data_IF_651920629149
#
_entry.id   IF_651920629149
#
_cell.length_a   1.000
_cell.length_b   1.000
_cell.length_c   1.000
_cell.angle_alpha   90.00
_cell.angle_beta   90.00
_cell.angle_gamma   90.00
#
_symmetry.space_group_name_H-M   'P 1'
#
loop_
_entity.id
_entity.type
_entity.pdbx_description
1 polymer ?
#
# COMPACT_ATOMS: atom_id res chain seq x y z
N UNK A 1 -0.95 19.93 23.61
CA UNK A 1 0.45 19.91 22.79
C UNK A 1 0.19 19.84 21.13
N UNK A 2 1.14 21.14 20.91
CA UNK A 2 0.84 21.86 19.71
C UNK A 2 1.68 20.40 18.57
N UNK A 3 0.33 20.22 17.77
CA UNK A 3 0.98 18.84 16.96
C UNK A 3 1.96 19.38 15.67
N UNK A 4 3.12 19.07 15.97
CA UNK A 4 4.24 19.16 14.39
C UNK A 4 4.75 20.32 14.83
N UNK A 5 4.94 20.81 15.82
CA UNK A 5 6.00 21.98 16.35
C UNK A 5 7.27 21.27 16.56
N UNK A 6 7.55 20.53 17.28
CA UNK A 6 8.39 19.65 17.73
C UNK A 6 9.26 18.78 16.72
N UNK A 7 9.99 19.19 16.16
CA UNK A 7 11.10 17.99 15.20
C UNK A 7 11.00 16.83 16.03
N UNK A 8 10.83 15.33 15.00
CA UNK A 8 10.64 14.26 15.77
C UNK A 8 9.97 13.81 16.30
N UNK A 9 8.64 14.83 16.76
CA UNK A 9 7.49 14.71 17.36
C UNK A 9 6.37 13.75 16.68
N UNK A 10 6.62 13.52 15.61
CA UNK A 10 5.71 12.86 14.10
C UNK A 10 6.24 11.95 13.76
N UNK A 11 5.70 11.26 12.43
CA UNK A 11 5.68 10.05 11.60
C UNK A 11 4.69 10.36 10.67
N UNK A 12 5.64 10.19 9.01
CA UNK A 12 4.70 9.52 8.37
C UNK A 12 4.51 8.15 8.22
N UNK A 13 3.47 7.91 7.40
CA UNK A 13 2.85 6.40 6.99
C UNK A 13 2.26 6.40 5.57
N UNK A 14 2.87 5.45 4.43
CA UNK A 14 2.12 5.72 3.37
C UNK A 14 1.48 4.42 3.34
N UNK A 15 0.41 3.56 2.57
CA UNK A 15 -0.09 2.57 2.59
C UNK A 15 0.48 2.09 0.67
N UNK A 16 0.05 0.45 1.15
CA UNK A 16 0.04 -0.43 -0.52
C UNK A 16 -0.63 0.00 -1.43
N UNK A 17 -0.06 0.28 -2.34
CA UNK A 17 -1.26 0.90 -3.13
C UNK A 17 -1.01 0.19 -4.82
N UNK A 18 0.54 -0.39 -5.09
CA UNK A 18 0.76 -0.83 -6.31
C UNK A 18 1.08 0.12 -7.16
N UNK A 19 -0.06 0.09 -8.56
CA UNK A 19 -0.19 0.87 -9.61
C UNK A 19 -0.70 2.36 -9.42
N UNK A 20 -1.72 2.40 -8.09
CA UNK A 20 -2.16 3.66 -7.47
C UNK A 20 -1.03 4.51 -6.70
N UNK A 21 0.19 4.69 -6.69
CA UNK A 21 1.38 5.12 -5.94
C UNK A 21 1.52 6.31 -6.36
N UNK A 22 1.37 6.78 -7.61
CA UNK A 22 1.28 8.10 -7.61
C UNK A 22 0.63 9.20 -7.04
N UNK A 23 -0.73 8.31 -6.10
CA UNK A 23 -0.69 9.20 -5.37
C UNK A 23 -0.04 9.66 -4.07
N UNK A 24 0.88 8.78 -3.97
CA UNK A 24 1.95 8.78 -2.62
C UNK A 24 2.57 10.23 -3.45
N UNK A 25 2.83 10.16 -5.18
CA UNK A 25 3.81 11.19 -5.45
C UNK A 25 3.38 12.26 -5.14
N UNK A 26 1.96 12.83 -5.57
CA UNK A 26 1.12 13.88 -5.33
C UNK A 26 1.34 14.36 -3.96
N UNK A 27 0.71 13.44 -3.25
CA UNK A 27 0.77 13.94 -1.26
C UNK A 27 2.19 14.54 -1.35
N UNK A 28 3.50 13.96 -1.10
CA UNK A 28 4.62 14.50 -1.40
C UNK A 28 4.74 15.38 -1.87
N UNK A 29 4.25 15.69 -3.09
CA UNK A 29 4.99 17.36 -3.83
C UNK A 29 3.86 17.93 -3.50
N UNK A 30 2.80 17.97 -2.78
CA UNK A 30 2.30 18.54 -1.77
C UNK A 30 2.98 19.33 -0.56
N UNK A 31 3.51 18.22 -0.05
CA UNK A 31 4.04 18.42 1.33
C UNK A 31 5.33 19.40 1.09
N UNK A 32 6.12 18.75 -0.13
CA UNK A 32 7.37 20.05 -0.54
C UNK A 32 7.07 21.38 -0.67
N UNK A 33 6.40 21.51 -1.54
CA UNK A 33 5.56 23.05 -1.98
C UNK A 33 4.70 24.09 -0.59
N UNK A 34 4.36 23.27 0.37
CA UNK A 34 3.11 24.04 0.65
C UNK A 34 4.07 23.89 2.62
N UNK A 35 4.53 22.79 3.01
CA UNK A 35 4.47 22.64 4.03
C UNK A 35 6.09 21.46 4.36
N UNK A 36 6.77 21.46 4.06
CA UNK A 36 8.30 21.16 3.54
C UNK A 36 8.69 20.72 5.27
N UNK A 37 8.56 21.40 6.18
CA UNK A 37 8.68 20.98 7.43
C UNK A 37 8.24 19.82 7.67
N UNK A 38 6.82 18.99 6.91
CA UNK A 38 6.39 18.32 7.47
C UNK A 38 7.37 17.02 7.62
N UNK A 39 7.45 17.37 6.45
CA UNK A 39 8.67 15.79 5.28
C UNK A 39 10.06 15.94 6.33
N UNK A 40 10.80 17.40 6.84
CA UNK A 40 11.80 17.44 7.34
C UNK A 40 12.03 16.93 8.90
N UNK A 41 11.21 17.15 9.47
CA UNK A 41 10.83 17.33 10.72
C UNK A 41 10.24 15.85 10.93
N UNK A 42 9.95 15.07 10.21
CA UNK A 42 9.25 13.45 10.67
C UNK A 42 10.29 12.63 11.20
N UNK A 43 10.08 12.21 12.03
CA UNK A 43 11.14 11.59 12.52
C UNK A 43 11.24 10.27 11.87
N UNK A 44 10.54 9.67 11.71
CA UNK A 44 10.02 8.27 10.92
C UNK A 44 9.40 8.00 9.82
N UNK A 45 9.47 7.84 8.41
CA UNK A 45 8.94 7.59 7.32
C UNK A 45 8.55 6.36 7.16
N UNK A 46 7.37 5.29 7.36
CA UNK A 46 7.00 4.32 7.36
C UNK A 46 6.20 3.89 5.66
N UNK A 47 6.21 2.91 5.27
CA UNK A 47 5.43 2.12 4.14
C UNK A 47 5.94 0.43 4.01
N UNK A 48 4.07 0.06 3.04
CA UNK A 48 4.15 -1.28 2.42
C UNK A 48 4.47 -0.80 0.86
N UNK A 49 4.64 -1.84 0.49
CA UNK A 49 4.62 -1.81 -0.94
C UNK A 49 4.71 -0.65 -1.50
N UNK A 50 4.25 -0.09 -2.73
CA UNK A 50 4.53 1.61 -3.39
C UNK A 50 4.86 3.11 -2.18
N UNK A 51 3.86 2.48 -1.36
CA UNK A 51 4.48 3.28 0.18
C UNK A 51 5.57 2.95 0.66
N UNK A 52 6.18 2.00 0.47
CA UNK A 52 7.61 2.42 0.76
C UNK A 52 8.72 2.81 -0.18
N UNK A 53 8.20 2.30 -1.39
CA UNK A 53 9.09 3.24 -2.29
C UNK A 53 8.92 4.94 -2.43
N UNK A 54 7.75 5.11 -2.12
CA UNK A 54 7.40 6.34 -1.68
C UNK A 54 8.41 6.87 -0.82
N UNK A 55 8.51 6.34 0.21
CA UNK A 55 9.10 6.57 1.22
C UNK A 55 10.94 6.35 1.48
N UNK A 56 11.25 5.33 0.61
CA UNK A 56 12.90 5.58 0.36
C UNK A 56 12.70 6.97 -0.73
N UNK A 57 11.90 7.48 -1.85
CA UNK A 57 12.24 8.77 -2.59
C UNK A 57 11.94 9.94 -1.91
N UNK A 58 11.63 9.89 -0.89
CA UNK A 58 11.18 11.26 -0.22
C UNK A 58 12.86 11.54 0.94
N UNK A 59 13.56 10.18 1.17
CA UNK A 59 14.59 9.91 1.87
C UNK A 59 15.76 10.09 1.36
N UNK A 60 15.95 9.37 -0.09
CA UNK A 60 16.38 9.84 -1.06
C UNK A 60 16.50 10.98 -1.93
N UNK A 61 15.94 11.93 -1.28
CA UNK A 61 15.74 13.18 -1.75
C UNK A 61 15.78 13.22 -3.62
N UNK A 62 14.72 11.90 -4.38
CA UNK A 62 14.55 11.66 -5.47
C UNK A 62 13.45 13.05 -6.17
N UNK A 63 14.04 13.44 -7.24
CA UNK A 63 13.78 14.42 -7.95
C UNK A 63 11.86 14.02 -8.48
N UNK A 64 11.30 14.91 -8.81
CA UNK A 64 10.17 14.73 -9.10
C UNK A 64 9.95 13.89 -10.72
N UNK A 65 10.45 14.22 -11.55
CA UNK A 65 10.69 13.79 -12.71
C UNK A 65 11.02 12.59 -12.72
N UNK A 66 11.70 11.90 -11.30
CA UNK A 66 11.89 10.59 -11.29
C UNK A 66 10.85 9.38 -10.89
N UNK A 67 10.51 10.00 -9.64
CA UNK A 67 9.13 9.91 -9.23
C UNK A 67 7.86 9.23 -10.16
N UNK A 68 7.57 10.20 -11.18
CA UNK A 68 6.87 10.58 -12.13
C UNK A 68 7.05 9.35 -12.90
N UNK A 69 8.05 9.14 -13.50
CA UNK A 69 8.90 8.61 -14.47
C UNK A 69 8.64 7.04 -14.32
N UNK A 70 9.38 6.65 -13.21
CA UNK A 70 9.36 5.24 -12.24
C UNK A 70 7.59 4.51 -12.78
N UNK A 71 6.95 5.20 -12.30
CA UNK A 71 5.42 4.44 -12.27
C UNK A 71 4.57 4.37 -13.56
N UNK A 72 4.91 5.88 -14.43
CA UNK A 72 4.05 6.17 -15.54
C UNK A 72 5.59 5.13 -16.76
N UNK A 73 6.48 4.75 -16.57
CA UNK A 73 7.07 4.14 -17.52
C UNK A 73 6.63 2.39 -17.54
N UNK A 74 6.52 2.18 -16.27
CA UNK A 74 6.49 0.87 -16.00
C UNK A 74 4.59 0.51 -16.78
N UNK A 75 3.76 1.52 -16.60
CA UNK A 75 2.55 2.12 -17.43
C UNK A 75 2.71 2.21 -18.90
N UNK A 76 3.17 2.28 -19.41
CA UNK A 76 3.74 2.62 -20.48
C UNK A 76 4.44 1.55 -21.48
N UNK A 77 5.36 0.75 -20.32
CA UNK A 77 5.62 -0.55 -20.88
C UNK A 77 4.50 -1.43 -21.26
N UNK A 78 3.80 -1.39 -19.67
CA UNK A 78 2.34 -2.53 -20.30
C UNK A 78 1.28 -2.10 -20.83
N UNK A 79 1.09 -0.92 -21.41
CA UNK A 79 0.46 -0.32 -22.23
C UNK A 79 0.66 -0.84 -23.78
N UNK A 80 2.06 -1.08 -23.98
CA UNK A 80 2.74 -1.74 -25.38
C UNK A 80 2.51 -3.39 -25.44
N UNK A 81 2.24 -3.82 -24.26
CA UNK A 81 2.43 -5.48 -24.54
C UNK A 81 1.21 -6.18 -24.68
N UNK A 82 0.91 -6.97 -25.82
CA UNK A 82 -0.26 -7.33 -26.22
C UNK A 82 -0.63 -7.94 -25.36
N UNK A 83 -0.58 -8.84 -23.94
CA UNK A 83 -1.50 -8.90 -23.14
C UNK A 83 -1.25 -8.33 -21.79
N UNK A 84 -1.09 -7.17 -21.66
CA UNK A 84 -0.32 -6.45 -20.56
C UNK A 84 0.19 -7.29 -19.51
N UNK A 85 -0.59 -7.37 -18.39
CA UNK A 85 0.34 -7.94 -17.03
C UNK A 85 0.40 -9.12 -17.40
N UNK A 86 -0.04 -9.81 -17.65
CA UNK A 86 -0.10 -11.48 -18.56
C UNK A 86 0.88 -11.89 -19.71
N UNK A 87 1.31 -10.84 -19.94
CA UNK A 87 2.38 -10.94 -21.20
C UNK A 87 3.92 -11.54 -20.77
N UNK A 88 4.57 -12.21 -21.42
CA UNK A 88 5.55 -12.96 -20.79
C UNK A 88 7.23 -12.40 -20.45
N UNK A 89 7.00 -11.23 -21.25
CA UNK A 89 7.77 -10.63 -21.32
C UNK A 89 7.69 -9.55 -19.71
N UNK A 90 6.51 -9.57 -19.11
CA UNK A 90 6.25 -8.53 -18.18
C UNK A 90 7.12 -8.77 -16.59
N UNK A 91 7.83 -8.43 -16.05
CA UNK A 91 8.64 -8.63 -15.19
C UNK A 91 9.12 -7.55 -14.25
N UNK A 92 7.98 -6.99 -13.29
CA UNK A 92 7.68 -5.96 -12.16
C UNK A 92 9.11 -6.14 -11.83
N UNK A 93 9.31 -6.99 -10.73
CA UNK A 93 10.63 -7.25 -10.03
C UNK A 93 11.57 -6.35 -10.65
N UNK A 94 12.26 -7.24 -12.07
CA UNK A 94 13.05 -7.03 -12.63
C UNK A 94 13.39 -5.90 -13.03
N UNK A 95 12.23 -4.98 -13.51
CA UNK A 95 11.88 -3.66 -13.47
C UNK A 95 12.21 -2.76 -12.44
N UNK A 96 11.77 -3.12 -11.14
CA UNK A 96 11.72 -2.34 -10.03
C UNK A 96 13.28 -1.96 -9.16
N UNK A 97 14.08 -3.33 -9.39
CA UNK A 97 15.31 -3.67 -9.42
C UNK A 97 15.67 -3.22 -9.64
N UNK A 98 16.09 -2.81 -11.08
CA UNK A 98 17.15 -2.15 -12.21
C UNK A 98 16.86 -0.41 -11.21
N UNK A 99 15.81 0.02 -11.99
CA UNK A 99 15.16 1.19 -11.22
C UNK A 99 15.62 1.86 -9.96
N UNK A 100 15.50 0.94 -9.21
CA UNK A 100 16.21 1.18 -7.25
C UNK A 100 17.47 1.37 -7.44
N UNK A 101 18.66 0.53 -8.18
CA UNK A 101 19.99 -0.16 -8.39
C UNK A 101 20.82 1.66 -9.28
N UNK A 102 19.32 2.03 -10.04
CA UNK A 102 19.51 3.08 -10.77
C UNK A 102 19.89 4.49 -10.00
N UNK A 103 18.79 4.45 -9.15
CA UNK A 103 18.23 5.82 -8.74
C UNK A 103 18.38 6.26 -6.92
N UNK A 104 18.71 5.01 -6.60
CA UNK A 104 18.97 5.12 -4.98
C UNK A 104 20.62 5.41 -5.03
N UNK A 105 20.75 6.22 -4.26
CA UNK A 105 22.36 6.59 -3.76
C UNK A 105 23.67 5.69 -3.47
N UNK A 106 24.16 6.11 -3.44
CA UNK A 106 25.57 5.00 -2.67
C UNK A 106 25.17 4.83 -1.34
N UNK A 107 24.93 5.80 -0.22
CA UNK A 107 24.86 5.69 0.87
C UNK A 107 24.05 5.80 1.20
N UNK A 108 22.57 5.08 0.45
CA UNK A 108 21.20 5.43 0.91
C UNK A 108 20.88 4.35 2.56
N UNK A 109 21.56 3.75 2.47
CA UNK A 109 21.22 2.70 3.56
C UNK A 109 21.91 3.29 4.99
N UNK A 110 22.72 4.29 4.88
CA UNK A 110 23.17 5.20 6.32
C UNK A 110 21.86 6.03 6.29
N UNK A 111 20.99 6.60 4.89
CA UNK A 111 20.46 7.76 5.46
C UNK A 111 18.62 7.06 5.89
N UNK A 112 18.75 5.94 5.20
CA UNK A 112 17.75 5.54 5.73
C UNK A 112 17.27 4.34 7.17
N UNK A 113 18.54 4.17 7.00
CA UNK A 113 18.28 3.29 8.76
C UNK A 113 18.10 4.56 9.90
N UNK A 114 17.44 3.97 10.50
CA UNK A 114 16.29 4.83 11.80
C UNK A 114 15.13 5.39 10.88
N UNK A 115 15.28 6.31 10.17
CA UNK A 115 14.91 7.13 9.17
C UNK A 115 13.54 6.59 8.38
N UNK A 116 13.45 5.68 7.76
CA UNK A 116 12.90 4.47 6.67
C UNK A 116 12.06 3.56 7.52
N UNK A 117 11.04 2.84 7.87
CA UNK A 117 10.71 1.50 7.99
C UNK A 117 9.57 0.63 7.06
N UNK A 118 10.46 -0.35 6.84
CA UNK A 118 9.82 -1.21 5.61
C UNK A 118 8.67 -2.27 6.15
N UNK A 119 7.57 -2.43 5.92
CA UNK A 119 6.07 -3.15 6.18
C UNK A 119 6.86 -4.16 5.31
N UNK A 120 7.09 -5.75 5.79
CA UNK A 120 6.94 -6.80 5.04
C UNK A 120 6.28 -7.81 5.97
N UNK A 121 5.92 -8.89 4.87
CA UNK A 121 5.24 -9.92 5.36
C UNK A 121 5.82 -11.54 5.18
N UNK A 122 5.79 -11.93 6.20
CA UNK A 122 6.97 -13.10 5.97
C UNK A 122 5.97 -14.37 5.77
N UNK A 123 6.99 -15.27 5.03
CA UNK A 123 6.20 -15.96 4.12
C UNK A 123 6.03 -17.34 5.21
N UNK A 124 6.55 -18.05 5.76
CA UNK A 124 6.81 -18.73 6.72
C UNK A 124 5.10 -18.93 7.94
N UNK A 125 5.00 -17.54 8.45
CA UNK A 125 3.76 -17.36 9.40
C UNK A 125 2.93 -16.56 9.06
N UNK A 126 3.08 -15.77 7.59
CA UNK A 126 2.33 -14.62 7.45
C UNK A 126 2.29 -13.51 8.61
N UNK A 127 3.62 -13.15 9.38
CA UNK A 127 3.66 -12.48 10.49
C UNK A 127 4.21 -11.17 9.59
N UNK A 128 4.13 -9.83 10.09
CA UNK A 128 4.41 -8.53 9.52
C UNK A 128 5.77 -8.56 10.74
N UNK A 129 6.83 -7.93 9.46
CA UNK A 129 7.94 -7.02 10.16
C UNK A 129 7.92 -5.83 9.56
N UNK A 130 8.73 -4.97 10.52
CA UNK A 130 9.03 -3.75 10.39
C UNK A 130 10.88 -3.28 10.04
N UNK A 131 11.10 -3.57 8.80
CA UNK A 131 12.83 -3.39 9.10
C UNK A 131 12.75 -2.01 8.68
N UNK A 132 13.96 -1.10 9.91
CA UNK A 132 14.36 0.00 10.20
C UNK A 132 15.82 0.17 10.43
N UNK A 133 16.64 -0.53 9.96
CA UNK A 133 17.94 -0.72 9.84
C UNK A 133 18.86 -1.05 8.79
N UNK A 134 19.42 -0.82 7.99
CA UNK A 134 20.45 -1.56 6.90
C UNK A 134 21.74 -1.13 6.84
N UNK A 135 22.38 -2.45 6.90
CA UNK A 135 24.08 -2.46 6.85
C UNK A 135 24.08 -2.22 5.00
N UNK A 136 23.54 -2.48 4.16
CA UNK A 136 23.93 -1.70 3.17
C UNK A 136 22.89 -1.17 2.19
N UNK A 137 23.57 -0.97 1.15
CA UNK A 137 22.22 -0.08 -0.25
C UNK A 137 21.65 -1.32 -0.72
N UNK A 138 22.52 -2.70 -0.91
CA UNK A 138 21.92 -3.69 -1.33
C UNK A 138 20.62 -4.43 -0.65
N UNK A 139 20.93 -4.40 0.68
CA UNK A 139 19.72 -4.60 1.52
C UNK A 139 18.41 -3.41 1.80
N UNK A 140 18.66 -2.37 1.65
CA UNK A 140 17.81 -1.41 1.15
C UNK A 140 17.10 -1.91 -0.05
N UNK A 141 17.65 -2.46 -0.88
CA UNK A 141 17.06 -2.35 -2.33
C UNK A 141 16.15 -3.70 -1.93
N UNK A 142 17.31 -4.64 -1.33
CA UNK A 142 16.08 -6.27 -1.28
C UNK A 142 15.06 -5.85 -0.06
N UNK A 143 15.51 -5.20 1.03
CA UNK A 143 13.73 -4.93 1.42
C UNK A 143 12.49 -4.57 0.75
N UNK A 144 13.26 -3.40 -0.09
CA UNK A 144 12.35 -2.71 -0.82
C UNK A 144 11.44 -4.09 -2.17
N UNK A 145 12.39 -5.17 -2.73
CA UNK A 145 11.57 -5.99 -3.61
C UNK A 145 10.86 -7.07 -2.71
N UNK A 146 10.74 -7.24 -1.54
CA UNK A 146 10.12 -8.27 -0.65
C UNK A 146 8.63 -7.41 -0.46
N UNK A 147 9.08 -6.13 -0.23
CA UNK A 147 7.84 -5.49 0.66
C UNK A 147 6.72 -5.37 -1.27
N UNK A 148 7.34 -5.11 -2.62
CA UNK A 148 6.24 -4.91 -3.57
C UNK A 148 6.21 -6.70 -3.97
N UNK A 149 6.46 -7.77 -3.41
CA UNK A 149 6.92 -8.82 -4.21
C UNK A 149 5.43 -9.60 -3.77
N UNK A 150 4.18 -9.08 -4.74
CA UNK A 150 3.12 -9.71 -4.56
C UNK A 150 3.25 -11.17 -5.15
N UNK A 151 2.40 -11.99 -4.40
CA UNK A 151 2.79 -13.80 -4.67
C UNK A 151 2.03 -14.31 -5.80
N UNK A 152 2.45 -14.94 -7.10
CA UNK A 152 2.02 -15.55 -8.04
C UNK A 152 1.85 -14.03 -9.56
N UNK A 153 1.56 -12.89 -9.27
CA UNK A 153 2.27 -11.93 -9.78
C UNK A 153 3.46 -11.07 -9.97
N UNK A 154 3.92 -11.99 -9.29
CA UNK A 154 5.46 -11.06 -9.19
C UNK A 154 6.10 -12.59 -9.87
N UNK A 155 5.51 -13.75 -9.18
CA UNK A 155 6.73 -15.22 -9.19
C UNK A 155 6.06 -15.73 -8.51
N UNK A 156 6.78 -17.05 -8.22
CA UNK A 156 6.16 -17.94 -7.63
C UNK A 156 6.95 -17.94 -5.66
N UNK A 157 8.45 -18.21 -6.29
CA UNK A 157 9.15 -18.33 -4.96
C UNK A 157 9.62 -16.53 -4.90
N UNK A 158 9.47 -16.50 -3.31
CA UNK A 158 9.34 -15.29 -2.65
C UNK A 158 11.14 -15.04 -2.57
N UNK A 159 11.32 -13.54 -2.76
CA UNK A 159 12.73 -12.97 -2.53
C UNK A 159 13.16 -13.16 -0.95
N UNK A 160 14.27 -13.95 -0.61
CA UNK A 160 15.22 -14.09 0.47
C UNK A 160 15.93 -12.37 1.00
N UNK A 161 15.55 -11.87 2.03
CA UNK A 161 16.30 -10.43 3.36
C UNK A 161 16.42 -11.72 4.59
N UNK A 162 17.60 -11.35 4.71
CA UNK A 162 18.76 -12.04 6.00
C UNK A 162 18.14 -13.08 6.40
N UNK A 163 18.27 -14.36 5.21
CA UNK A 163 17.96 -15.78 5.68
C UNK A 163 16.44 -16.07 5.43
N UNK A 164 15.39 -15.05 5.59
CA UNK A 164 14.05 -15.93 5.31
C UNK A 164 13.22 -14.71 4.12
N UNK A 165 12.35 -15.59 4.32
CA UNK A 165 11.46 -15.61 2.80
C UNK A 165 10.19 -14.70 3.20
N UNK A 166 10.23 -13.42 2.35
CA UNK A 166 9.17 -12.37 2.24
C UNK A 166 8.19 -11.84 1.37
N UNK A 167 7.35 -11.66 1.46
CA UNK A 167 6.18 -10.76 0.50
C UNK A 167 5.88 -9.58 0.74
N UNK A 168 4.58 -9.04 -0.27
CA UNK A 168 4.27 -7.86 0.31
C UNK A 168 3.74 -7.49 1.54
N UNK A 169 4.65 -6.47 2.15
CA UNK A 169 3.85 -5.92 3.16
C UNK A 169 2.44 -5.39 3.58
N UNK A 170 1.87 -5.16 2.57
CA UNK A 170 0.49 -4.99 2.15
C UNK A 170 -0.87 -6.27 2.72
N UNK A 171 -0.03 -7.13 2.33
CA UNK A 171 -0.45 -8.72 2.82
C UNK A 171 -0.94 -9.14 4.59
N UNK A 172 -0.07 -8.17 5.61
CA UNK A 172 -0.06 -8.00 6.84
C UNK A 172 -0.18 -7.01 6.85
N UNK A 173 0.57 -5.79 7.00
CA UNK A 173 0.56 -4.34 7.23
C UNK A 173 0.45 -4.02 6.65
N UNK A 174 -0.71 -3.02 5.72
CA UNK A 174 -0.65 -2.19 4.79
C UNK A 174 -0.37 -0.87 5.05
N UNK A 175 -0.55 0.11 6.79
CA UNK A 175 -0.74 1.13 6.72
C UNK A 175 0.33 1.02 7.78
N UNK A 176 1.77 0.86 8.28
CA UNK A 176 2.12 0.77 9.32
C UNK A 176 2.08 2.05 10.58
N UNK A 177 1.37 1.76 11.63
CA UNK A 177 1.28 2.42 12.53
C UNK A 177 -0.02 3.21 12.10
N UNK A 178 -1.10 2.92 11.86
CA UNK A 178 -2.66 3.65 11.93
C UNK A 178 -2.76 4.30 12.76
N UNK A 179 -3.16 3.54 13.92
CA UNK A 179 -2.98 3.90 15.54
C UNK A 179 -3.08 4.73 16.33
N UNK A 180 -1.63 5.25 15.51
CA UNK A 180 -0.75 6.05 16.59
C UNK A 180 -0.93 7.51 16.29
N UNK A 181 -1.32 8.53 17.22
CA UNK A 181 -2.25 9.93 16.93
C UNK A 181 -0.99 10.94 17.05
N UNK A 182 0.68 10.20 16.94
CA UNK A 182 1.27 10.74 16.40
C UNK A 182 2.00 10.27 14.67
N UNK A 183 1.35 9.89 14.17
CA UNK A 183 1.52 9.51 12.88
C UNK A 183 0.79 9.65 11.69
N UNK A 184 0.94 10.69 10.65
CA UNK A 184 0.24 11.45 9.97
C UNK A 184 0.43 9.82 8.38
N UNK A 185 -1.34 10.09 8.56
CA UNK A 185 -1.78 8.09 7.64
C UNK A 185 -1.96 8.55 5.88
N UNK A 186 -1.34 7.88 4.97
CA UNK A 186 -1.86 8.38 3.39
C UNK A 186 -2.00 6.88 3.00
N UNK A 187 -3.45 7.36 2.23
CA UNK A 187 -3.92 6.26 1.28
C UNK A 187 -4.75 6.75 0.41
N UNK A 188 -4.30 5.94 -0.66
CA UNK A 188 -5.23 6.41 -1.87
C UNK A 188 -6.63 5.88 -1.84
N UNK A 189 -7.24 4.85 -0.98
CA UNK A 189 -8.51 3.88 -1.02
C UNK A 189 -9.43 5.11 0.28
N UNK A 190 -10.58 4.63 -0.28
CA UNK A 190 -11.51 5.61 0.43
C UNK A 190 -11.14 4.99 1.90
N UNK A 191 -11.49 5.65 2.79
CA UNK A 191 -11.15 5.23 4.51
C UNK A 191 -11.24 6.33 5.34
N UNK A 192 -11.12 6.42 6.58
CA UNK A 192 -10.74 7.27 7.98
C UNK A 192 -9.29 7.90 8.20
N UNK A 193 -8.42 7.28 7.27
CA UNK A 193 -7.31 8.11 7.30
C UNK A 193 -6.96 9.12 6.80
N UNK A 194 -5.89 10.30 7.65
CA UNK A 194 -5.76 11.71 7.67
C UNK A 194 -5.98 12.23 5.64
N UNK A 195 -5.33 11.37 5.50
CA UNK A 195 -5.55 11.68 3.93
C UNK A 195 -5.71 10.80 2.68
N UNK A 196 -6.84 10.66 2.33
CA UNK A 196 -7.22 9.67 1.47
C UNK A 196 -8.38 10.69 0.43
N UNK A 197 -9.07 9.87 -0.43
CA UNK A 197 -10.07 10.31 -1.23
C UNK A 197 -11.32 10.16 -0.66
N UNK A 198 -12.35 11.30 -0.48
CA UNK A 198 -13.32 11.21 0.22
C UNK A 198 -14.85 10.54 -0.25
N UNK A 199 -15.11 9.58 0.26
CA UNK A 199 -16.16 9.19 -0.44
C UNK A 199 -17.38 9.96 -0.01
N UNK A 200 -18.02 9.66 -1.00
CA UNK A 200 -19.67 10.59 -1.25
C UNK A 200 -20.67 9.81 -0.70
N UNK A 201 -20.67 8.40 -0.43
CA UNK A 201 -21.32 7.36 -0.15
C UNK A 201 -21.34 7.37 1.42
N UNK A 202 -22.25 7.67 2.03
CA UNK A 202 -22.84 7.28 3.46
C UNK A 202 -22.96 6.06 4.40
N UNK A 203 -21.67 5.25 4.00
CA UNK A 203 -21.64 3.48 3.78
C UNK A 203 -20.83 3.22 5.07
N UNK A 204 -21.68 2.82 6.23
CA UNK A 204 -21.10 2.82 7.67
C UNK A 204 -20.19 1.68 8.20
N UNK A 205 -20.36 0.53 7.24
CA UNK A 205 -19.54 -0.21 7.17
C UNK A 205 -17.79 -0.63 6.81
N UNK A 206 -16.83 0.24 8.01
CA UNK A 206 -15.72 0.12 7.68
C UNK A 206 -14.93 -1.58 7.81
N UNK A 207 -14.05 -2.11 7.23
CA UNK A 207 -13.15 -3.19 7.14
C UNK A 207 -11.87 -2.63 7.57
N UNK A 208 -11.29 -3.09 8.55
CA UNK A 208 -9.89 -3.56 9.57
C UNK A 208 -9.19 -4.16 9.00
N UNK A 209 -9.09 -4.47 7.74
CA UNK A 209 -7.95 -5.78 7.01
C UNK A 209 -6.18 -5.02 6.89
N UNK A 210 -5.37 -6.15 7.12
CA UNK A 210 -4.33 -5.66 7.04
C UNK A 210 -4.06 -4.29 8.03
N UNK A 211 -4.49 -3.85 8.96
CA UNK A 211 -4.06 -2.98 9.72
C UNK A 211 -4.65 -1.26 8.76
N UNK A 212 -5.75 -1.57 7.92
CA UNK A 212 -6.25 -0.43 7.56
C UNK A 212 -7.21 -0.47 7.35
N UNK A 213 -8.44 0.91 8.00
CA UNK A 213 -9.56 1.36 7.76
C UNK A 213 -10.38 1.55 6.85
N UNK A 214 -10.48 0.26 5.57
CA UNK A 214 -11.01 0.72 4.24
C UNK A 214 -12.25 0.50 4.30
N UNK A 215 -13.01 1.51 3.50
CA UNK A 215 -14.46 1.81 3.70
C UNK A 215 -15.21 0.39 2.57
N UNK A 216 -15.77 -0.25 2.88
CA UNK A 216 -16.54 -1.05 2.22
C UNK A 216 -17.44 -0.55 0.89
N UNK A 217 -16.68 -0.35 -0.06
CA UNK A 217 -17.39 0.35 -1.61
C UNK A 217 -17.19 -0.27 -2.83
N UNK A 218 -17.80 -0.05 -3.44
CA UNK A 218 -17.65 -0.63 -5.39
C UNK A 218 -16.42 0.33 -5.50
N UNK A 219 -16.27 1.42 -4.88
CA UNK A 219 -14.83 2.18 -5.54
C UNK A 219 -13.67 1.63 -5.11
N UNK A 220 -13.84 1.02 -3.84
CA UNK A 220 -12.59 0.74 -3.13
C UNK A 220 -12.26 -0.55 -3.44
N UNK A 221 -12.90 -1.21 -4.35
CA UNK A 221 -13.11 -2.84 -5.17
C UNK A 221 -12.19 -2.43 -5.94
N UNK A 222 -12.83 -1.34 -7.20
CA UNK A 222 -12.06 -1.42 -7.92
C UNK A 222 -10.53 -0.93 -8.00
N UNK A 223 -10.66 0.45 -7.05
CA UNK A 223 -9.45 0.66 -6.61
C UNK A 223 -8.08 -0.75 -6.02
N UNK A 224 -8.63 -1.71 -5.44
CA UNK A 224 -8.17 -2.62 -4.76
C UNK A 224 -7.57 -3.64 -6.69
N UNK A 225 -8.55 -3.75 -7.49
CA UNK A 225 -8.22 -3.89 -9.10
C UNK A 225 -7.60 -3.47 -9.96
N UNK A 226 -7.49 -2.20 -9.33
CA UNK A 226 -6.43 -0.77 -10.06
C UNK A 226 -5.36 -1.00 -9.49
N UNK A 227 -5.05 -1.14 -8.66
CA UNK A 227 -3.56 -1.46 -8.01
C UNK A 227 -2.71 -2.92 -8.30
N UNK A 228 -3.51 -3.40 -8.46
CA UNK A 228 -2.55 -4.91 -9.27
C UNK A 228 -2.70 -4.86 -11.23
N UNK A 229 -3.80 -4.36 -11.68
CA UNK A 229 -4.23 -4.15 -12.92
C UNK A 229 -4.02 -2.64 -13.33
N UNK A 230 -2.24 -2.32 -14.18
CA UNK A 230 -1.80 -0.93 -14.74
C UNK A 230 -3.02 0.36 -15.16
N UNK A 231 -3.83 0.94 -14.91
CA UNK A 231 -4.10 2.06 -15.58
C UNK A 231 -3.89 2.66 -16.65
N UNK A 232 -4.78 3.37 -17.59
CA UNK A 232 -4.10 4.29 -18.16
C UNK A 232 -3.26 5.47 -17.61
N UNK A 233 -2.08 5.91 -18.16
CA UNK A 233 -1.39 6.88 -18.08
C UNK A 233 -2.35 7.86 -16.72
N UNK A 234 -2.99 8.37 -18.42
CA UNK A 234 -3.98 9.41 -17.76
C UNK A 234 -4.51 9.46 -16.15
N UNK A 235 -4.99 8.21 -16.14
CA UNK A 235 -5.35 7.81 -15.53
C UNK A 235 -5.04 7.96 -13.52
N UNK A 236 -3.86 7.29 -14.03
CA UNK A 236 -2.64 7.48 -13.21
C UNK A 236 -1.64 9.10 -12.78
N UNK A 237 -1.80 9.95 -13.73
CA UNK A 237 -1.72 11.10 -13.28
C UNK A 237 -2.69 12.08 -12.43
N UNK A 238 -3.81 11.46 -13.12
CA UNK A 238 -4.97 12.45 -12.10
C UNK A 238 -5.06 11.80 -10.57
N UNK A 239 -4.48 10.39 -10.63
CA UNK A 239 -4.49 9.95 -8.88
C UNK A 239 -3.63 10.56 -8.46
N UNK A 240 -2.83 11.08 -9.52
CA UNK A 240 -1.23 11.81 -8.50
C UNK A 240 -1.62 12.83 -8.48
N UNK A 241 -2.62 13.80 -9.40
CA UNK A 241 -3.23 15.36 -9.25
C UNK A 241 -4.46 15.31 -7.95
N UNK A 242 -4.99 13.95 -7.47
CA UNK A 242 -5.88 13.81 -6.47
C UNK A 242 -5.29 13.62 -4.90
N UNK A 243 -4.06 13.14 -4.97
CA UNK A 243 -3.17 13.24 -3.98
C UNK A 243 -2.52 14.38 -3.90
N UNK A 244 -2.31 15.15 -4.59
CA UNK A 244 -2.18 16.63 -4.13
C UNK A 244 -3.33 17.30 -3.58
N UNK A 245 -4.51 17.34 -3.85
CA UNK A 245 -5.48 17.94 -3.40
C UNK A 245 -5.85 17.52 -2.23
N UNK A 246 -6.00 16.02 -1.77
CA UNK A 246 -6.18 15.94 -0.50
C UNK A 246 -5.23 15.51 0.82
N UNK A 247 -3.57 16.03 0.02
CA UNK A 247 -2.72 16.85 0.95
C UNK A 247 -3.33 17.83 1.35
N UNK A 248 -3.56 18.96 0.36
CA UNK A 248 -3.71 20.37 0.58
C UNK A 248 -4.83 20.47 1.56
N UNK A 249 -5.89 19.51 1.07
CA UNK A 249 -6.68 19.71 2.28
C UNK A 249 -7.06 19.36 3.72
N UNK A 250 -5.97 18.49 3.82
CA UNK A 250 -5.50 17.99 5.18
C UNK A 250 -4.41 19.24 5.87
N UNK A 251 -3.71 19.92 5.09
CA UNK A 251 -2.97 20.86 5.06
C UNK A 251 -3.66 22.33 5.74
N UNK A 252 -4.66 22.77 5.00
CA UNK A 252 -5.96 23.46 5.07
C UNK A 252 -6.31 23.20 6.62
N UNK A 253 -7.00 22.00 6.73
CA UNK A 253 -8.41 21.57 7.71
C UNK A 253 -6.96 21.79 9.26
N UNK A 254 -5.58 21.81 9.18
CA UNK A 254 -4.97 21.62 10.30
C UNK A 254 -4.44 23.07 10.37
N UNK A 255 -4.32 24.01 9.78
CA UNK A 255 -3.76 24.67 9.97
C UNK A 255 -2.78 25.33 9.41
N UNK A 256 -2.09 23.94 8.48
CA UNK A 256 -0.43 24.33 7.97
C UNK A 256 -0.14 24.73 6.90
N UNK A 257 -1.11 25.56 5.91
CA UNK A 257 -1.14 26.59 5.01
C UNK A 257 -1.19 28.11 6.00
N UNK A 258 -0.37 28.80 4.73
CA UNK A 258 -0.55 30.39 5.06
C UNK A 258 -1.90 31.07 4.27
N UNK A 259 -2.44 30.19 2.96
CA UNK A 259 -3.63 30.60 2.09
C UNK A 259 -4.76 29.29 1.88
N UNK A 260 -6.06 29.83 1.95
CA UNK A 260 -7.05 28.86 1.47
C UNK A 260 -6.98 28.48 0.01
N UNK A 261 -6.54 27.80 -0.07
CA UNK A 261 -6.16 27.70 -1.80
C UNK A 261 -7.53 27.01 -2.64
N UNK A 262 -8.00 25.76 -1.88
CA UNK A 262 -8.78 24.95 -2.07
C UNK A 262 -10.50 25.43 -1.89
N UNK A 263 -10.82 26.72 -1.46
CA UNK A 263 -11.75 27.58 -1.41
C UNK A 263 -11.76 28.54 -2.26
N UNK A 264 -10.67 29.07 -2.88
CA UNK A 264 -10.44 30.09 -4.42
C UNK A 264 -11.07 28.72 -5.44
N UNK A 265 -10.09 27.68 -5.79
CA UNK A 265 -10.49 26.70 -6.22
C UNK A 265 -12.39 27.04 -6.84
N UNK A 266 -12.85 27.01 -6.00
CA UNK A 266 -14.25 26.74 -5.54
C UNK A 266 -15.03 27.30 -5.64
N UNK A 267 -14.91 29.09 -6.01
CA UNK A 267 -15.18 30.33 -6.12
C UNK A 267 -16.28 30.31 -4.77
N UNK A 268 -15.68 29.64 -3.91
CA UNK A 268 -15.98 30.59 -2.00
C UNK A 268 -15.53 30.87 -1.48
N UNK A 269 -15.85 31.83 -0.88
CA UNK A 269 -15.15 32.49 0.06
C UNK A 269 -14.77 31.72 1.41
N UNK A 270 -13.71 32.11 1.97
CA UNK A 270 -13.55 30.95 3.29
C UNK A 270 -14.47 32.01 4.18
N UNK A 271 -14.68 31.37 5.68
CA UNK A 271 -15.41 31.25 6.44
C UNK A 271 -14.83 32.12 7.05
N UNK A 272 -15.16 33.49 7.74
CA UNK A 272 -14.18 34.51 8.61
C UNK A 272 -13.57 33.66 9.71
N UNK A 273 -12.30 34.19 10.12
CA UNK A 273 -11.64 33.60 11.37
C UNK A 273 -12.87 33.53 12.28
N UNK A 274 -12.96 32.98 13.47
CA UNK A 274 -13.65 32.86 14.65
C UNK A 274 -13.00 33.87 15.44
N UNK A 275 -13.77 35.12 15.26
CA UNK A 275 -13.00 36.46 16.05
C UNK A 275 -13.57 35.83 17.59
N UNK A 276 -12.62 36.53 18.46
CA UNK A 276 -12.52 35.96 20.06
C UNK A 276 -13.38 36.81 20.78
N UNK A 277 -14.88 36.25 20.61
CA UNK A 277 -15.75 36.82 21.78
C UNK A 277 -15.79 36.12 23.32
N UNK A 278 -14.86 36.96 23.90
CA UNK A 278 -14.52 36.71 25.38
C UNK A 278 -16.11 36.96 26.16
N UNK A 279 -16.86 35.75 26.27
CA UNK A 279 -17.67 35.46 27.57
C UNK A 279 -17.13 34.47 28.85
N UNK A 280 -17.37 35.50 29.87
CA UNK A 280 -16.97 34.96 31.19
C UNK A 280 -17.52 33.74 31.94
N UNK A 281 -16.82 32.63 32.43
CA UNK A 281 -17.48 31.71 33.31
C UNK A 281 -15.94 30.38 33.18
N UNK A 282 -15.54 30.49 34.61
CA UNK A 282 -14.86 29.53 34.72
C UNK A 282 -15.40 27.53 34.12
N UNK A 283 -14.04 27.50 33.31
CA UNK A 283 -13.23 26.33 34.12
C UNK A 283 -12.04 25.79 33.59
N UNK A 284 -11.02 25.46 33.99
CA UNK A 284 -9.67 25.80 33.57
C UNK A 284 -8.78 24.63 33.90
N UNK A 285 -9.13 23.94 32.32
CA UNK A 285 -8.19 22.81 32.34
C UNK A 285 -8.38 22.10 30.43
N UNK A 286 -7.43 21.62 29.91
CA UNK A 286 -6.90 20.98 28.64
C UNK A 286 -8.03 21.69 27.77
N UNK A 287 -7.36 22.56 26.59
CA UNK A 287 -7.99 22.70 25.30
C UNK A 287 -6.62 23.50 24.72
N UNK A 288 -6.02 22.64 23.59
CA UNK A 288 -5.07 22.84 23.15
C UNK A 288 -4.44 21.97 21.93
N UNK A 289 -5.59 22.13 21.19
CA UNK A 289 -5.87 21.78 20.01
C UNK A 289 -5.32 22.36 18.88
N UNK A 290 -4.80 22.47 17.74
CA UNK A 290 -5.19 23.38 16.67
C UNK A 290 -7.20 23.24 16.17
N UNK A 291 -7.45 24.04 16.00
CA UNK A 291 -9.52 24.04 15.74
C UNK A 291 -8.75 23.37 14.20
N UNK A 292 -9.59 22.61 14.42
CA UNK A 292 -9.80 21.32 12.68
C UNK A 292 -10.88 22.08 11.89
N UNK A 293 -10.59 22.70 10.80
CA UNK A 293 -11.65 23.54 10.17
C UNK A 293 -12.45 23.06 8.73
N UNK A 294 -13.32 21.87 9.84
CA UNK A 294 -14.23 20.92 8.94
C UNK A 294 -15.01 21.22 7.55
N UNK A 295 -14.94 22.84 7.50
CA UNK A 295 -15.69 23.60 6.38
C UNK A 295 -14.73 23.38 4.94
N UNK A 296 -13.36 22.98 5.03
CA UNK A 296 -12.62 23.16 3.82
C UNK A 296 -13.12 22.71 3.22
N UNK A 297 -13.34 22.49 2.02
CA UNK A 297 -13.88 22.08 0.84
C UNK A 297 -13.03 20.62 0.04
N UNK A 298 -13.99 19.74 -0.23
CA UNK A 298 -13.26 18.75 -0.96
C UNK A 298 -13.68 18.81 -2.16
N UNK A 299 -12.44 18.66 -3.20
CA UNK A 299 -12.38 19.27 -4.81
C UNK A 299 -11.67 17.89 -5.43
N UNK A 300 -12.70 17.14 -6.18
CA UNK A 300 -11.62 16.17 -7.27
C UNK A 300 -10.92 16.61 -8.15
N UNK A 301 -10.10 16.04 -8.74
CA UNK A 301 -9.57 16.28 -10.33
C UNK A 301 -10.17 16.73 -11.25
N UNK A 302 -11.16 16.22 -11.72
CA UNK A 302 -12.26 17.07 -12.51
C UNK A 302 -12.99 18.28 -12.59
N UNK A 303 -12.63 18.87 -11.11
CA UNK A 303 -13.36 20.20 -10.85
C UNK A 303 -12.34 20.77 -10.72
N UNK A 304 -11.17 20.78 -10.77
CA UNK A 304 -10.05 21.48 -11.03
C UNK A 304 -10.00 22.30 -12.87
N UNK A 305 -10.13 23.34 -12.92
CA UNK A 305 -10.32 23.86 -14.80
C UNK A 305 -8.86 23.95 -15.39
N UNK A 306 -7.57 24.37 -14.23
CA UNK A 306 -5.98 24.26 -14.33
C UNK A 306 -5.50 23.94 -13.34
N UNK A 307 -4.53 22.52 -13.39
CA UNK A 307 -4.21 22.51 -12.50
C UNK A 307 -2.61 22.66 -12.49
N UNK A 308 -1.76 22.95 -13.63
CA UNK A 308 -0.66 23.75 -13.75
C UNK A 308 -0.09 25.13 -12.83
N UNK A 309 -1.32 25.71 -12.16
CA UNK A 309 -1.89 26.83 -11.49
C UNK A 309 -1.34 26.73 -10.00
N UNK A 310 -1.82 24.98 -9.84
CA UNK A 310 -1.48 24.99 -8.42
C UNK A 310 -0.25 24.24 -8.35
N UNK A 311 0.59 23.60 -9.01
CA UNK A 311 1.90 22.81 -9.24
C UNK A 311 2.55 23.13 -10.51
N UNK A 312 3.08 23.87 -11.37
CA UNK A 312 3.49 23.85 -12.46
C UNK A 312 4.32 22.85 -12.98
N UNK A 313 5.59 22.53 -11.04
CA UNK A 313 6.51 21.48 -12.01
C UNK A 313 5.73 20.02 -12.03
N UNK A 314 4.72 20.07 -10.83
CA UNK A 314 4.06 18.78 -11.27
C UNK A 314 3.36 18.46 -12.35
N UNK A 315 2.72 19.21 -12.89
CA UNK A 315 1.79 19.20 -14.32
C UNK A 315 2.81 18.82 -15.42
N UNK A 316 3.98 20.10 -15.49
CA UNK A 316 5.01 19.29 -16.10
C UNK A 316 5.79 18.19 -16.15
N UNK A 317 5.85 17.22 -14.81
CA UNK A 317 6.60 16.30 -14.56
C UNK A 317 5.51 15.02 -15.45
N UNK A 318 4.18 15.64 -15.08
CA UNK A 318 3.11 14.83 -15.29
C UNK A 318 3.08 14.44 -17.11
N UNK A 319 2.77 15.35 -17.44
CA UNK A 319 2.97 15.79 -18.95
C UNK A 319 3.45 15.19 -19.62
N UNK A 320 5.15 15.36 -19.22
CA UNK A 320 6.51 15.33 -19.66
C UNK A 320 6.46 12.89 -19.46
N UNK A 321 5.99 12.92 -18.42
CA UNK A 321 6.05 11.42 -17.96
C UNK A 321 4.85 10.28 -18.53
N UNK A 322 3.45 11.07 -18.93
CA UNK A 322 2.66 11.23 -19.62
C UNK A 322 2.69 10.62 -21.18
N UNK A 323 3.47 11.51 -22.18
CA UNK A 323 4.00 11.89 -23.24
C UNK A 323 4.43 10.29 -24.04
N UNK A 324 3.83 10.09 -25.09
CA UNK A 324 3.62 9.35 -25.34
C UNK A 324 4.90 9.07 -26.84
N UNK A 325 5.51 7.87 -27.15
CA UNK A 325 6.20 7.86 -28.36
C UNK A 325 5.12 8.45 -29.50
N UNK A 326 5.93 9.36 -30.24
CA UNK A 326 5.20 10.14 -31.68
C UNK A 326 6.14 8.78 -32.57
N UNK A 327 6.60 7.89 -32.46
CA UNK A 327 6.87 7.75 -33.48
C UNK A 327 5.98 6.86 -34.73
N UNK A 328 5.94 6.84 -35.77
CA UNK A 328 4.62 6.47 -36.92
C UNK A 328 4.68 4.57 -36.63
N UNK A 329 5.55 4.24 -36.22
CA UNK A 329 5.21 2.72 -35.91
C UNK A 329 4.87 2.25 -34.51
N UNK A 330 5.29 3.07 -33.99
CA UNK A 330 4.18 3.14 -32.37
C UNK A 330 2.52 4.01 -32.47
N UNK A 331 2.77 4.93 -32.89
CA UNK A 331 1.04 5.56 -33.45
C UNK A 331 0.53 4.16 -34.22
N UNK A 332 1.17 3.27 -35.25
CA UNK A 332 0.64 2.52 -36.01
C UNK A 332 -0.37 1.44 -35.06
N UNK A 333 0.87 0.57 -34.11
CA UNK A 333 0.80 -0.48 -33.16
C UNK A 333 -0.66 -0.22 -32.25
N UNK A 334 -0.69 1.33 -31.91
CA UNK A 334 -1.59 1.56 -31.16
C UNK A 334 -3.07 1.63 -31.61
N UNK A 335 -2.43 1.85 -32.90
CA UNK A 335 -4.58 2.13 -33.68
C UNK A 335 -5.05 0.76 -33.71
N UNK A 336 -6.39 1.26 -34.41
CA UNK A 336 -7.16 -0.21 -34.33
C UNK A 336 -6.91 -1.09 -35.35
N UNK A 337 -6.35 -1.21 -36.86
CA UNK A 337 -5.74 -2.25 -37.56
C UNK A 337 -4.38 -2.49 -36.51
N UNK A 338 -3.68 -1.44 -36.09
CA UNK A 338 -2.12 -2.32 -35.53
C UNK A 338 -2.22 -3.66 -34.52
N UNK A 339 -3.35 -2.74 -33.40
CA UNK A 339 -3.99 -4.09 -32.77
C UNK A 339 -4.31 -5.26 -33.60
N UNK A 340 -5.51 -4.82 -33.92
CA UNK A 340 -5.89 -6.22 -34.66
C UNK A 340 -4.94 -7.07 -35.79
N UNK A 341 -3.86 -6.82 -36.31
CA UNK A 341 -3.01 -7.07 -36.90
C UNK A 341 -1.65 -7.96 -35.16
N UNK A 342 -1.64 -6.96 -34.37
CA UNK A 342 -1.15 -7.92 -33.22
C UNK A 342 -1.70 -8.94 -32.67
N UNK A 343 -3.62 -8.63 -32.47
CA UNK A 343 -3.81 -9.62 -32.22
C UNK A 343 -4.17 -11.36 -32.95
N UNK A 344 -4.40 -11.04 -33.94
CA UNK A 344 -4.05 -11.70 -35.91
C UNK A 344 -2.44 -12.84 -35.57
N UNK A 345 -1.69 -12.07 -35.08
CA UNK A 345 -0.20 -12.14 -35.26
C UNK A 345 0.37 -12.83 -33.53
N UNK A 346 -0.48 -13.01 -33.18
CA UNK A 346 -0.67 -13.46 -31.38
C UNK A 346 0.21 -15.20 -31.45
N UNK A 347 -1.12 -15.33 -31.94
CA UNK A 347 -0.91 -16.83 -31.83
C UNK A 347 0.47 -17.83 -32.63
N UNK A 348 1.20 -17.21 -33.34
CA UNK A 348 2.27 -17.28 -34.17
C UNK A 348 3.51 -16.65 -33.36
N UNK A 349 3.09 -15.50 -32.45
CA UNK A 349 4.65 -14.82 -32.09
C UNK A 349 4.79 -15.72 -30.61
N UNK A 350 3.30 -15.46 -29.92
CA UNK A 350 3.47 -15.41 -28.08
C UNK A 350 4.23 -16.68 -28.01
N UNK A 351 4.20 -17.94 -28.97
CA UNK A 351 5.18 -19.06 -28.04
C UNK A 351 7.00 -19.06 -28.21
N UNK A 352 6.83 -18.28 -29.28
CA UNK A 352 8.33 -17.99 -28.92
C UNK A 352 8.89 -16.92 -28.57
N UNK A 353 8.14 -15.84 -28.00
CA UNK A 353 8.30 -14.72 -27.15
C UNK A 353 7.87 -15.48 -25.31
N UNK A 354 6.99 -16.09 -25.21
CA UNK A 354 7.05 -17.54 -24.02
C UNK A 354 8.49 -18.07 -24.02
N UNK A 355 8.38 -18.48 -25.06
CA UNK A 355 10.25 -19.75 -24.78
C UNK A 355 11.07 -18.73 -24.38
N UNK A 356 11.27 -17.69 -25.26
CA UNK A 356 12.50 -16.68 -25.07
C UNK A 356 12.47 -16.01 -23.63
N UNK A 357 11.49 -15.51 -22.86
CA UNK A 357 11.62 -14.71 -22.04
C UNK A 357 11.45 -16.07 -21.59
N UNK A 358 11.14 -16.43 -20.95
CA UNK A 358 10.72 -17.38 -19.79
C UNK A 358 12.47 -18.37 -20.07
N UNK A 359 13.36 -18.79 -20.65
CA UNK A 359 14.41 -19.22 -20.75
C UNK A 359 15.57 -18.13 -20.37
N UNK A 360 15.00 -17.19 -20.28
CA UNK A 360 15.87 -15.67 -20.18
C UNK A 360 15.73 -15.74 -18.96
N UNK A 361 14.35 -15.79 -18.57
CA UNK A 361 14.34 -15.74 -16.70
C UNK A 361 14.65 -17.45 -15.74
N UNK A 362 14.88 -18.36 -16.22
CA UNK A 362 15.45 -19.71 -16.34
C UNK A 362 16.96 -18.83 -15.88
N UNK A 363 17.50 -18.46 -16.69
CA UNK A 363 18.83 -18.47 -16.97
C UNK A 363 19.15 -17.29 -15.68
N UNK A 364 18.94 -16.77 -15.89
CA UNK A 364 18.61 -15.12 -14.69
C UNK A 364 18.60 -15.91 -12.98
N UNK A 365 17.35 -16.95 -12.92
CA UNK A 365 17.79 -17.99 -11.70
C UNK A 365 18.76 -18.82 -11.76
N UNK A 366 19.20 -19.24 -12.64
CA UNK A 366 20.55 -20.10 -11.97
C UNK A 366 21.85 -20.46 -10.85
N UNK A 367 22.27 -18.97 -10.53
CA UNK A 367 22.78 -18.70 -9.58
C UNK A 367 22.07 -19.18 -8.38
N UNK A 368 20.89 -18.81 -8.34
CA UNK A 368 19.83 -18.82 -6.58
C UNK A 368 19.17 -20.02 -6.72
N UNK A 369 18.97 -21.01 -7.94
CA UNK A 369 18.53 -21.90 -7.65
C UNK A 369 18.54 -23.35 -6.76
N UNK A 370 19.64 -23.62 -6.47
CA UNK A 370 20.27 -24.54 -5.45
C UNK A 370 19.65 -23.94 -3.92
N UNK A 371 19.49 -22.76 -3.96
CA UNK A 371 19.05 -22.46 -2.27
C UNK A 371 17.06 -22.39 -2.48
N UNK A 372 16.84 -22.13 -3.60
CA UNK A 372 15.86 -21.65 -4.14
C UNK A 372 15.02 -23.42 -3.77
N UNK A 373 15.33 -24.56 -4.46
CA UNK A 373 14.89 -25.93 -4.74
C UNK A 373 14.63 -26.40 -3.32
N UNK A 374 16.26 -26.52 -1.89
CA UNK A 374 16.03 -26.85 -0.84
C UNK A 374 15.21 -26.52 -0.19
N UNK A 375 14.75 -24.79 -0.47
CA UNK A 375 13.53 -24.18 0.05
C UNK A 375 12.46 -24.78 -0.03
N UNK A 376 12.11 -25.02 -0.85
CA UNK A 376 10.62 -25.74 -1.81
C UNK A 376 10.49 -27.04 -1.43
N UNK A 377 11.72 -27.58 -1.11
CA UNK A 377 11.62 -29.01 -0.29
C UNK A 377 11.39 -28.84 1.07
N UNK A 378 12.12 -28.06 1.21
CA UNK A 378 11.20 -27.68 3.15
C UNK A 378 9.62 -27.28 3.24
N UNK A 379 9.00 -26.51 2.55
CA UNK A 379 8.10 -26.25 2.29
C UNK A 379 7.08 -27.30 2.12
N UNK A 380 7.79 -28.26 1.43
CA UNK A 380 6.64 -29.25 0.69
C UNK A 380 7.12 -30.58 1.72
N UNK A 381 7.77 -30.69 2.09
CA UNK A 381 7.99 -31.65 3.76
C UNK A 381 7.26 -31.36 4.57
N UNK A 382 6.77 -30.12 5.04
CA UNK A 382 6.29 -29.61 6.25
C UNK A 382 4.92 -29.42 5.95
N UNK A 383 4.17 -28.81 4.81
CA UNK A 383 3.24 -29.53 4.11
C UNK A 383 2.51 -30.47 4.07
N UNK A 384 3.53 -31.73 3.73
CA UNK A 384 3.42 -33.00 4.03
C UNK A 384 3.24 -33.72 5.11
N UNK A 385 3.73 -33.07 6.07
CA UNK A 385 4.23 -33.70 7.35
C UNK A 385 2.61 -33.35 8.15
N UNK A 386 2.32 -31.71 8.13
CA UNK A 386 0.82 -30.95 8.27
C UNK A 386 -0.20 -31.82 7.79
N UNK A 387 -0.17 -32.29 6.70
CA UNK A 387 -1.78 -33.11 6.57
C UNK A 387 -1.31 -34.78 6.94
N UNK A 388 -0.36 -35.05 7.25
CA UNK A 388 -0.41 -36.47 7.50
C UNK A 388 -0.64 -36.41 9.31
N UNK A 389 -0.32 -35.49 9.49
CA UNK A 389 -0.62 -34.79 11.36
C UNK A 389 -2.14 -34.81 11.58
N UNK A 390 -2.87 -33.96 10.59
CA UNK A 390 -4.37 -33.74 10.49
C UNK A 390 -5.25 -34.97 10.07
N UNK A 391 -4.66 -35.54 8.95
CA UNK A 391 -5.18 -37.04 8.50
C UNK A 391 -4.71 -37.88 9.98
N UNK A 392 -3.93 -37.93 10.56
CA UNK A 392 -3.74 -39.11 11.60
C UNK A 392 -4.72 -38.66 12.94
N UNK A 393 -4.84 -37.27 12.96
CA UNK A 393 -5.96 -37.03 14.17
C UNK A 393 -7.66 -37.05 13.83
N UNK A 394 -7.99 -37.43 12.66
CA UNK A 394 -8.91 -36.99 12.21
C UNK A 394 -9.38 -38.64 12.40
N UNK A 395 -8.20 -39.39 11.69
CA UNK A 395 -8.70 -40.96 11.88
C UNK A 395 -8.56 -41.32 13.68
N UNK A 396 -7.68 -41.12 14.55
CA UNK A 396 -7.66 -40.95 15.88
C UNK A 396 -9.01 -40.44 16.29
N UNK A 397 -9.72 -39.44 16.31
CA UNK A 397 -10.91 -39.18 16.25
C UNK A 397 -12.35 -40.22 15.91
N UNK A 398 -11.74 -40.34 15.06
CA UNK A 398 -13.06 -41.47 14.38
C UNK A 398 -13.17 -42.67 14.98
N UNK A 399 -12.00 -43.25 15.05
CA UNK A 399 -11.30 -44.71 16.39
C UNK A 399 -12.04 -43.97 17.63
N UNK A 400 -11.92 -42.98 17.97
CA UNK A 400 -12.46 -42.76 19.33
C UNK A 400 -13.85 -42.46 19.71
N UNK A 401 -14.64 -42.63 18.29
CA UNK A 401 -16.18 -42.69 19.02
C UNK A 401 -16.59 -43.55 19.44
N UNK A 402 -17.20 -42.85 20.76
CA UNK A 402 -17.85 -43.71 22.29
C UNK A 402 -18.97 -45.40 21.53
N UNK A 403 -18.48 -45.66 21.22
CA UNK A 403 -19.38 -47.84 21.48
C UNK A 403 -20.56 -47.25 22.39
N UNK A 404 -21.31 -46.92 21.89
CA UNK A 404 -22.74 -46.89 22.44
C UNK A 404 -23.65 -48.21 22.33
N UNK A 405 -22.86 -49.12 23.01
CA UNK A 405 -23.74 -50.86 23.19
C UNK A 405 -24.67 -50.37 23.96
N UNK A 406 -26.82 -51.05 23.41
CA UNK A 406 -27.66 -50.87 24.19
C UNK A 406 -27.60 -51.82 24.88
N UNK A 407 -28.56 -52.04 26.13
CA UNK A 407 -28.79 -53.14 27.18
C UNK A 407 -27.56 -53.78 27.74
N UNK A 408 -27.98 -53.70 29.54
CA UNK A 408 -29.09 -54.63 30.32
C UNK A 408 -29.50 -53.87 31.63
N UNK A 409 -30.67 -54.60 31.87
CA UNK A 409 -32.00 -54.14 33.08
C UNK A 409 -32.01 -54.38 34.05
N UNK A 410 -32.08 -53.28 35.21
CA UNK A 410 -32.45 -53.67 36.44
C UNK A 410 -31.72 -53.41 37.68
N UNK A 411 -31.95 -52.48 37.95
CA UNK A 411 -32.47 -52.67 39.82
C UNK A 411 -32.62 -50.91 40.28
N UNK A 412 -33.74 -50.46 40.49
CA UNK A 412 -33.81 -49.60 41.47
C UNK A 412 -35.09 -50.46 42.40
N UNK A 413 -35.25 -49.62 43.55
CA UNK A 413 -34.81 -48.48 44.33
C UNK A 413 -34.15 -48.59 45.93
N UNK A 414 -33.44 -47.24 46.17
CA UNK A 414 -34.28 -46.96 47.87
C UNK A 414 -34.12 -45.33 47.12
N UNK A 415 -35.31 -44.56 48.14
CA UNK A 415 -35.66 -43.05 47.99
C UNK A 415 -35.13 -43.11 49.50
N UNK A 416 -34.54 -42.08 49.57
CA UNK A 416 -34.38 -41.00 51.02
C UNK A 416 -34.31 -39.55 51.16
N UNK A 417 -35.37 -39.31 51.64
CA UNK A 417 -35.11 -37.60 51.83
C UNK A 417 -34.34 -37.03 52.54
N UNK A 418 -33.75 -35.61 52.35
CA UNK A 418 -33.70 -34.38 53.21
C UNK A 418 -32.70 -33.66 52.04
N UNK A 419 -33.56 -31.97 52.45
CA UNK A 419 -32.62 -31.01 52.48
C UNK A 419 -31.78 -30.35 51.34
N UNK A 420 -31.94 -29.61 50.55
CA UNK A 420 -31.93 -28.43 50.12
C UNK A 420 -31.23 -27.63 51.59
N UNK A 421 -30.72 -26.31 51.28
CA UNK A 421 -30.81 -25.15 50.70
C UNK A 421 -29.26 -24.69 49.79
N UNK A 422 -29.35 -23.80 48.20
CA UNK A 422 -28.86 -22.73 48.35
C UNK A 422 -28.55 -21.49 49.00
N UNK A 423 -27.71 -20.70 48.42
CA UNK A 423 -26.91 -20.59 48.05
C UNK A 423 -25.62 -19.77 48.61
N UNK A 424 -24.96 -18.32 48.74
CA UNK A 424 -25.37 -17.39 47.69
C UNK A 424 -23.60 -16.95 46.54
N UNK A 425 -23.58 -15.73 46.39
CA UNK A 425 -23.02 -15.32 45.33
C UNK A 425 -21.23 -14.79 46.05
N UNK A 426 -19.95 -14.74 45.80
CA UNK A 426 -19.48 -13.43 45.60
C UNK A 426 -18.07 -13.86 45.35
N UNK A 427 -16.84 -13.29 44.88
CA UNK A 427 -17.43 -12.10 43.91
C UNK A 427 -16.11 -11.98 42.68
#
# INVERSE_FOLDING_TARGET
MRCYEDEGSWNLSFSGAGFLGLYHVGVTRCFRERAPRLLQGARRIYGSSSGALNAVSIIADQSLDFCCSNLLGMVKHLEQLSLGIFHPAFAPIEHIRQQLQESLPPNIHILASQRLGISMTRWSDGRNIIVTNFATRNEVIQALICTVYFPFYCGIIPPEFRGERYIDGALSNHLPFSDSPSTITVSPFHGTVDICPQSTSANIHELNAFNASLQISTKNFFLGFSCLISPNSEVAADNCRQGYLDALRFLERRGLTKEPVLWMLVSKEPPAPADGSQDTGHNRGQEGGLSLNWAVPNVLVKDVPNFEQLSPELEAALQKACTRDASTWARFCRSRPGRALTYLLLPCTLPFEYIYFRSKRLVAWLPDMPADVWWMQGVLQSLAAEIYTRSKDQLLRLVSLPVTSPLQPGAAPLVDLAKDPRPPHQA
#
